data_IF_987954130680
#
_entry.id   IF_987954130680
#
_cell.length_a   1.000
_cell.length_b   1.000
_cell.length_c   1.000
_cell.angle_alpha   90.00
_cell.angle_beta   90.00
_cell.angle_gamma   90.00
#
_symmetry.space_group_name_H-M   'P 1'
#
loop_
_entity.id
_entity.type
_entity.pdbx_description
1 polymer ?
#
# COMPACT_ATOMS: atom_id res chain seq x y z
N UNK A 1 -4.90 15.31 -19.07
CA UNK A 1 -3.59 16.23 -19.55
C UNK A 1 -3.40 17.19 -20.67
N UNK A 2 -5.18 17.59 -20.77
CA UNK A 2 -4.82 18.78 -22.11
C UNK A 2 -4.36 19.49 -21.61
N UNK A 3 -4.08 20.55 -20.60
CA UNK A 3 -3.55 21.41 -20.25
C UNK A 3 -2.20 21.85 -20.65
N UNK A 4 -1.01 20.95 -20.46
CA UNK A 4 0.23 20.50 -20.57
C UNK A 4 0.56 20.31 -22.01
N UNK A 5 -0.49 19.71 -22.92
CA UNK A 5 -0.28 19.53 -24.52
C UNK A 5 1.48 18.88 -24.56
N UNK A 6 2.04 18.90 -25.18
CA UNK A 6 3.20 18.84 -26.25
C UNK A 6 4.82 18.96 -25.06
N UNK A 7 4.68 20.08 -23.69
CA UNK A 7 5.22 19.70 -22.85
C UNK A 7 5.39 18.86 -21.73
N UNK A 8 4.27 17.62 -21.91
CA UNK A 8 4.27 16.81 -21.37
C UNK A 8 5.06 15.41 -21.68
N UNK A 9 5.74 14.20 -21.57
CA UNK A 9 5.64 13.24 -21.70
C UNK A 9 5.54 12.63 -20.63
N UNK A 10 5.24 10.80 -20.92
CA UNK A 10 5.57 10.02 -20.18
C UNK A 10 6.53 8.68 -20.88
N UNK A 11 7.10 8.52 -19.33
CA UNK A 11 8.33 7.85 -19.75
C UNK A 11 7.86 6.29 -20.10
N UNK A 12 8.05 5.82 -21.10
CA UNK A 12 7.72 4.32 -21.67
C UNK A 12 8.76 3.85 -22.67
N UNK A 13 8.89 2.46 -22.38
CA UNK A 13 9.94 1.61 -22.75
C UNK A 13 11.60 2.21 -22.73
N UNK A 14 11.63 2.57 -21.51
CA UNK A 14 13.18 2.60 -20.86
C UNK A 14 14.02 3.73 -22.05
N UNK A 15 13.80 4.60 -22.82
CA UNK A 15 13.67 5.25 -23.67
C UNK A 15 13.41 7.00 -23.24
N UNK A 16 14.15 8.07 -22.74
CA UNK A 16 14.26 9.20 -22.05
C UNK A 16 14.41 10.44 -23.38
N UNK A 17 13.75 11.37 -23.59
CA UNK A 17 13.89 12.23 -24.55
C UNK A 17 13.80 13.74 -23.41
N UNK A 18 15.08 14.26 -23.09
CA UNK A 18 14.97 15.52 -22.37
C UNK A 18 14.58 16.62 -22.73
N UNK A 19 13.99 16.89 -23.94
CA UNK A 19 13.79 17.96 -24.90
C UNK A 19 12.18 18.64 -23.67
N UNK A 20 11.44 17.48 -23.13
CA UNK A 20 10.25 17.61 -22.15
C UNK A 20 9.93 18.69 -20.72
N UNK A 21 9.39 19.31 -20.41
CA UNK A 21 9.24 19.74 -18.98
C UNK A 21 8.46 19.15 -17.70
N UNK A 22 7.37 18.34 -18.28
CA UNK A 22 6.51 17.36 -17.32
C UNK A 22 7.02 16.14 -17.84
N UNK A 23 7.62 15.06 -16.65
CA UNK A 23 7.92 13.49 -17.13
C UNK A 23 6.53 12.89 -16.06
N UNK A 24 5.58 12.15 -16.64
CA UNK A 24 5.25 11.40 -15.99
C UNK A 24 5.90 9.73 -16.33
N UNK A 25 5.83 9.17 -14.99
CA UNK A 25 6.59 8.15 -14.77
C UNK A 25 5.59 6.70 -13.75
N UNK A 26 5.72 5.58 -13.36
CA UNK A 26 5.60 4.70 -12.83
C UNK A 26 6.89 4.29 -12.30
N UNK A 27 7.34 3.83 -10.98
CA UNK A 27 8.21 3.06 -10.19
C UNK A 27 9.45 2.21 -11.22
N UNK A 28 8.22 1.11 -11.26
CA UNK A 28 8.48 -0.05 -12.23
C UNK A 28 8.98 0.26 -13.30
N UNK A 29 9.23 1.54 -13.91
CA UNK A 29 9.03 1.89 -15.35
C UNK A 29 10.66 2.42 -14.74
N UNK A 30 11.09 2.99 -14.18
CA UNK A 30 12.42 4.10 -14.11
C UNK A 30 13.06 2.77 -13.43
N UNK A 31 12.81 1.99 -12.24
CA UNK A 31 13.88 1.42 -11.44
C UNK A 31 14.10 -0.20 -12.10
N UNK A 32 15.23 -1.15 -11.91
CA UNK A 32 14.97 -1.91 -12.49
C UNK A 32 16.28 -2.78 -11.55
N UNK A 33 16.15 -4.04 -11.30
CA UNK A 33 17.67 -4.75 -10.39
C UNK A 33 18.78 -4.48 -11.07
N UNK A 34 19.44 -4.39 -12.18
CA UNK A 34 20.87 -4.04 -12.62
C UNK A 34 20.48 -2.77 -12.62
N UNK A 35 21.85 -2.07 -12.16
CA UNK A 35 22.05 -0.85 -12.58
C UNK A 35 21.91 -0.11 -13.71
N UNK A 36 21.98 -0.87 -14.92
CA UNK A 36 21.98 -0.17 -16.21
C UNK A 36 20.00 -0.22 -16.38
N UNK A 37 19.54 -0.97 -15.65
CA UNK A 37 17.44 -0.75 -15.75
C UNK A 37 17.11 0.85 -14.67
N UNK A 38 18.07 0.95 -14.04
CA UNK A 38 17.81 2.56 -13.75
C UNK A 38 17.67 3.51 -14.71
N UNK A 39 16.80 3.96 -15.25
CA UNK A 39 16.71 4.85 -16.47
C UNK A 39 16.79 6.15 -15.99
N UNK A 40 16.26 6.06 -14.52
CA UNK A 40 16.55 7.54 -13.95
C UNK A 40 17.72 8.45 -13.72
N UNK A 41 19.27 7.24 -13.88
CA UNK A 41 20.34 8.17 -13.91
C UNK A 41 20.83 8.29 -15.08
N UNK A 42 20.05 8.04 -16.15
CA UNK A 42 20.08 9.29 -17.58
C UNK A 42 19.78 10.57 -17.31
N UNK A 43 19.26 11.27 -16.46
CA UNK A 43 18.86 12.14 -16.15
C UNK A 43 19.94 12.59 -14.90
N UNK A 44 20.21 13.81 -15.24
CA UNK A 44 21.35 14.65 -13.76
C UNK A 44 20.61 14.61 -12.35
N UNK A 45 21.38 14.80 -11.68
CA UNK A 45 20.87 14.36 -10.22
C UNK A 45 20.08 16.12 -9.92
N UNK A 46 20.56 17.26 -10.33
CA UNK A 46 19.72 18.33 -10.68
C UNK A 46 18.43 18.86 -11.72
N UNK A 47 18.52 17.48 -12.70
CA UNK A 47 17.86 18.07 -14.05
C UNK A 47 16.29 18.21 -13.34
N UNK A 48 15.51 18.10 -12.45
CA UNK A 48 13.97 18.47 -11.72
C UNK A 48 14.71 19.28 -10.64
N UNK A 49 13.61 20.61 -10.44
CA UNK A 49 13.31 20.91 -9.35
C UNK A 49 12.07 20.80 -8.06
N UNK A 50 11.23 19.70 -8.89
CA UNK A 50 10.13 19.56 -8.37
C UNK A 50 10.16 17.86 -8.37
N UNK A 51 9.71 16.94 -7.90
CA UNK A 51 8.95 15.95 -7.88
C UNK A 51 7.76 15.65 -7.12
N UNK A 52 6.98 14.88 -7.37
CA UNK A 52 5.41 14.97 -6.76
C UNK A 52 5.44 13.31 -7.04
N UNK A 53 5.29 12.74 -5.46
CA UNK A 53 4.98 11.39 -5.81
C UNK A 53 3.62 10.94 -4.94
N UNK A 54 2.58 10.17 -5.63
CA UNK A 54 1.91 9.81 -5.96
C UNK A 54 1.89 8.59 -4.70
N UNK A 55 1.05 8.02 -3.83
CA UNK A 55 0.25 6.94 -2.55
C UNK A 55 2.22 7.16 -2.49
N UNK A 56 2.66 8.10 -1.42
CA UNK A 56 3.78 7.98 -0.85
C UNK A 56 3.99 7.22 0.31
N UNK A 57 2.91 5.87 0.59
CA UNK A 57 2.82 5.15 1.83
C UNK A 57 3.30 3.56 1.17
N UNK A 58 3.73 3.81 0.31
CA UNK A 58 3.84 2.23 -0.45
C UNK A 58 5.07 1.75 -1.00
N UNK A 59 5.30 0.84 0.10
CA UNK A 59 6.79 -0.67 0.00
C UNK A 59 6.50 -1.41 0.62
N UNK A 60 7.01 -2.91 0.07
CA UNK A 60 7.61 -3.71 0.74
C UNK A 60 9.13 -3.30 1.01
N UNK A 61 9.71 -3.52 1.68
CA UNK A 61 11.16 -3.44 1.79
C UNK A 61 11.98 -3.55 0.86
N UNK A 62 11.64 -3.84 -0.63
CA UNK A 62 12.23 -4.33 -1.51
C UNK A 62 11.88 -2.86 -2.17
N UNK A 63 10.68 -2.71 -2.60
CA UNK A 63 10.22 -1.22 -2.97
C UNK A 63 10.31 -0.10 -2.42
N UNK A 64 10.59 -0.04 -0.87
CA UNK A 64 11.06 0.94 -0.21
C UNK A 64 12.24 1.57 -0.52
N UNK A 65 13.47 0.21 -0.62
CA UNK A 65 14.90 0.91 -1.23
C UNK A 65 14.91 1.60 -2.55
N UNK A 66 13.95 0.72 -3.69
CA UNK A 66 14.19 1.33 -4.86
C UNK A 66 13.17 2.81 -4.95
N UNK A 67 12.00 3.02 -4.39
CA UNK A 67 12.22 4.70 -4.54
C UNK A 67 12.74 5.51 -3.65
N UNK A 68 13.48 5.06 -2.46
CA UNK A 68 14.23 6.07 -2.01
C UNK A 68 15.53 6.44 -2.49
N UNK A 69 16.46 5.56 -3.16
CA UNK A 69 17.15 5.69 -3.94
C UNK A 69 16.91 6.51 -5.39
N UNK A 70 15.42 6.54 -5.83
CA UNK A 70 15.45 7.81 -6.84
C UNK A 70 15.25 9.21 -5.93
N UNK A 71 14.59 9.35 -5.26
CA UNK A 71 14.71 10.94 -4.30
C UNK A 71 15.75 11.09 -3.73
N UNK A 72 16.77 10.18 -3.04
CA UNK A 72 18.45 10.57 -2.85
C UNK A 72 18.93 10.90 -3.97
N UNK A 73 18.77 10.10 -5.05
CA UNK A 73 19.17 10.71 -6.36
C UNK A 73 19.03 12.14 -6.52
N UNK A 74 17.58 12.32 -6.52
CA UNK A 74 17.37 13.65 -7.19
C UNK A 74 17.25 14.52 -5.81
N UNK A 75 17.96 14.51 -4.68
CA UNK A 75 17.73 15.37 -3.50
C UNK A 75 18.23 16.73 -3.64
N UNK A 76 18.44 17.12 -5.35
CA UNK A 76 18.37 18.94 -5.18
C UNK A 76 16.88 19.30 -5.37
N UNK A 77 15.99 18.42 -5.67
CA UNK A 77 14.95 18.60 -6.19
C UNK A 77 13.53 18.67 -4.50
N UNK A 78 12.98 19.64 -4.86
CA UNK A 78 11.66 19.54 -3.76
C UNK A 78 11.02 18.41 -4.03
N UNK A 79 10.82 17.73 -3.11
CA UNK A 79 9.60 16.52 -2.97
C UNK A 79 8.45 16.66 -2.46
N UNK A 80 7.33 16.81 -3.17
CA UNK A 80 5.71 16.27 -2.77
C UNK A 80 5.19 15.10 -2.49
N UNK A 81 5.23 14.45 -1.65
CA UNK A 81 4.23 13.55 -1.57
C UNK A 81 2.56 13.58 -1.17
N UNK A 82 2.12 12.41 -1.99
CA UNK A 82 0.53 12.91 -1.67
C UNK A 82 -0.26 11.36 -0.92
N UNK A 83 -0.92 11.17 -0.35
CA UNK A 83 -1.34 9.49 -0.04
C UNK A 83 -2.73 10.00 0.50
N UNK A 84 -3.27 8.77 0.41
CA UNK A 84 -4.50 8.52 1.29
C UNK A 84 -4.71 8.27 2.49
N UNK A 85 -4.07 7.29 2.81
CA UNK A 85 -3.46 6.75 4.00
C UNK A 85 -2.15 6.95 4.86
N UNK A 86 -1.85 7.62 5.50
CA UNK A 86 -0.67 7.91 6.14
C UNK A 86 -0.56 7.35 6.93
N UNK A 87 0.42 6.22 6.55
CA UNK A 87 0.54 4.93 8.02
C UNK A 87 1.60 5.24 9.30
N UNK A 88 1.17 5.56 10.49
CA UNK A 88 1.38 5.65 11.50
C UNK A 88 1.95 4.38 12.15
N UNK A 89 2.82 3.53 11.69
CA UNK A 89 3.39 2.01 11.91
C UNK A 89 5.10 2.04 12.22
N UNK A 90 5.34 1.98 13.08
CA UNK A 90 6.83 2.17 13.30
C UNK A 90 7.71 1.48 12.46
N UNK A 91 7.03 0.34 11.44
CA UNK A 91 8.12 -0.20 10.34
C UNK A 91 8.35 0.85 8.84
N UNK A 92 7.00 1.69 9.09
CA UNK A 92 6.93 2.36 7.32
C UNK A 92 7.23 3.70 7.15
N UNK A 93 8.43 3.81 6.42
CA UNK A 93 9.32 4.87 5.99
C UNK A 93 8.96 5.63 5.52
N UNK A 94 7.49 6.06 5.10
CA UNK A 94 7.09 7.40 4.50
C UNK A 94 7.59 8.56 5.27
N UNK A 95 6.92 9.06 7.30
CA UNK A 95 6.70 10.04 7.70
C UNK A 95 8.58 9.93 8.03
N UNK A 96 9.06 9.40 8.17
CA UNK A 96 10.61 9.48 8.33
C UNK A 96 10.94 10.28 6.85
N UNK A 97 10.83 9.90 6.01
CA UNK A 97 11.27 10.90 4.89
C UNK A 97 10.47 12.45 4.26
N UNK A 98 9.64 12.13 4.43
CA UNK A 98 8.54 13.56 4.61
C UNK A 98 8.60 14.26 5.41
N UNK A 99 8.47 13.95 6.52
CA UNK A 99 8.04 14.47 7.82
C UNK A 99 6.48 13.98 8.38
N UNK A 100 6.27 15.43 9.08
CA UNK A 100 4.97 15.51 9.42
C UNK A 100 3.75 15.97 8.06
N UNK A 101 2.90 15.91 8.01
CA UNK A 101 2.29 15.98 6.79
C UNK A 101 1.51 17.73 6.78
N UNK A 102 2.09 18.48 6.12
CA UNK A 102 1.52 19.61 5.92
C UNK A 102 0.27 19.93 5.48
N UNK A 103 -0.47 19.27 5.33
CA UNK A 103 -2.08 19.35 5.20
C UNK A 103 -2.48 17.95 5.75
N UNK A 104 -3.81 17.76 5.70
CA UNK A 104 -4.75 16.64 6.64
C UNK A 104 -6.04 16.88 5.51
N UNK A 105 -6.57 16.53 4.78
CA UNK A 105 -7.95 16.13 4.36
C UNK A 105 -8.48 15.15 4.69
N UNK A 106 -9.57 14.86 5.81
CA UNK A 106 -9.62 13.46 6.59
C UNK A 106 -11.08 12.97 6.16
N UNK A 107 -11.11 11.98 5.47
CA UNK A 107 -12.26 10.87 5.33
C UNK A 107 -13.55 11.65 5.92
N UNK A 108 -13.51 12.07 7.43
CA UNK A 108 -14.64 12.63 8.02
C UNK A 108 -14.98 13.97 7.19
N UNK A 109 -13.77 15.15 7.24
CA UNK A 109 -14.53 16.22 6.64
C UNK A 109 -14.99 15.98 4.75
N UNK A 110 -14.51 15.36 4.37
CA UNK A 110 -14.71 14.61 2.98
C UNK A 110 -16.36 14.17 2.78
N UNK A 111 -16.85 13.71 3.76
CA UNK A 111 -18.17 13.17 4.07
C UNK A 111 -18.58 14.60 4.59
N UNK A 112 -18.14 15.39 5.69
CA UNK A 112 -19.05 16.35 6.04
C UNK A 112 -19.17 17.52 5.44
N UNK A 113 -18.69 17.68 4.39
CA UNK A 113 -18.84 18.96 3.10
C UNK A 113 -19.06 18.48 1.87
N UNK A 114 -19.68 17.16 1.94
CA UNK A 114 -20.54 16.49 0.90
C UNK A 114 -19.89 15.98 -0.52
N UNK A 115 -18.22 15.69 -0.72
CA UNK A 115 -17.83 15.34 -1.61
C UNK A 115 -17.56 13.63 -1.19
N UNK A 116 -17.41 13.32 -0.50
CA UNK A 116 -17.31 12.00 -0.01
C UNK A 116 -18.85 11.22 0.40
N UNK A 117 -19.34 10.03 0.41
CA UNK A 117 -20.09 9.13 0.52
C UNK A 117 -19.66 9.12 1.69
N UNK A 118 -21.47 9.18 2.68
CA UNK A 118 -21.30 8.17 3.97
C UNK A 118 -21.41 6.98 4.38
N UNK A 119 -20.64 6.44 5.58
CA UNK A 119 -20.86 4.59 4.80
C UNK A 119 -21.31 4.34 6.29
N UNK A 120 -21.78 3.05 6.45
CA UNK A 120 -22.16 2.21 7.64
C UNK A 120 -21.45 1.02 7.54
N UNK A 121 -20.83 0.69 8.78
CA UNK A 121 -20.10 -0.34 9.36
C UNK A 121 -20.92 -1.21 9.45
N UNK A 122 -21.44 -2.50 8.99
CA UNK A 122 -22.20 -3.62 9.11
C UNK A 122 -21.32 -4.87 9.63
N UNK A 123 -21.17 -4.96 10.96
CA UNK A 123 -20.19 -6.17 11.38
C UNK A 123 -20.98 -7.04 11.60
N UNK A 124 -20.77 -8.48 10.82
CA UNK A 124 -21.61 -9.71 10.84
C UNK A 124 -20.81 -10.66 11.44
N UNK A 125 -20.96 -10.61 12.69
CA UNK A 125 -20.32 -11.93 13.42
C UNK A 125 -21.21 -13.25 13.54
N UNK A 126 -20.52 -14.20 13.03
CA UNK A 126 -21.41 -15.69 12.89
C UNK A 126 -20.94 -16.21 14.56
N UNK A 127 -21.89 -16.51 14.85
CA UNK A 127 -21.68 -17.26 16.45
C UNK A 127 -20.35 -17.58 16.98
N UNK A 128 -20.32 -18.86 16.06
CA UNK A 128 -19.33 -20.52 16.45
C UNK A 128 -17.96 -19.20 16.22
N UNK A 129 -18.00 -17.92 15.52
CA UNK A 129 -16.21 -17.41 15.45
C UNK A 129 -16.17 -16.36 16.51
N UNK A 130 -17.33 -16.39 16.80
CA UNK A 130 -17.19 -15.64 18.96
C UNK A 130 -17.10 -16.25 19.70
N UNK A 131 -17.80 -17.18 19.95
CA UNK A 131 -18.22 -17.96 21.34
C UNK A 131 -17.20 -18.91 21.23
N UNK A 132 -16.47 -19.06 20.26
CA UNK A 132 -16.25 -20.97 19.96
C UNK A 132 -17.05 -21.73 19.74
N UNK A 133 -16.35 -23.18 19.60
CA UNK A 133 -17.03 -24.37 19.85
C UNK A 133 -16.61 -25.66 20.36
N UNK A 134 -17.55 -26.05 21.34
CA UNK A 134 -17.59 -26.98 22.19
C UNK A 134 -18.26 -28.27 21.55
N UNK A 135 -17.29 -29.32 21.55
CA UNK A 135 -17.93 -30.77 21.04
C UNK A 135 -18.95 -31.16 21.88
N UNK A 136 -20.03 -31.89 21.71
CA UNK A 136 -20.52 -32.97 22.83
C UNK A 136 -20.33 -33.89 23.30
N UNK A 137 -20.36 -34.66 24.46
CA UNK A 137 -19.75 -35.38 25.29
C UNK A 137 -19.31 -36.61 24.32
N UNK A 138 -18.17 -37.47 24.09
CA UNK A 138 -18.09 -38.34 23.68
C UNK A 138 -17.87 -37.55 21.85
N UNK A 139 -17.86 -36.49 21.51
CA UNK A 139 -17.86 -36.79 19.81
C UNK A 139 -16.57 -37.27 19.29
N UNK A 140 -16.37 -37.96 18.27
CA UNK A 140 -15.61 -38.65 17.25
C UNK A 140 -15.13 -37.56 16.03
N UNK A 141 -14.49 -37.50 15.60
CA UNK A 141 -13.76 -37.05 14.55
C UNK A 141 -14.01 -37.68 13.21
N UNK A 142 -13.73 -37.19 11.98
CA UNK A 142 -14.45 -38.19 11.15
C UNK A 142 -13.26 -39.46 10.87
N UNK A 143 -12.40 -39.75 11.56
CA UNK A 143 -11.18 -40.74 11.82
C UNK A 143 -11.93 -41.22 12.99
N UNK A 144 -12.63 -41.48 13.61
CA UNK A 144 -13.29 -42.47 15.06
C UNK A 144 -11.83 -41.57 16.34
N UNK A 145 -11.79 -40.75 16.18
CA UNK A 145 -11.22 -40.40 17.45
C UNK A 145 -11.71 -39.17 18.09
N UNK A 146 -11.89 -39.73 19.35
CA UNK A 146 -12.70 -38.40 20.17
C UNK A 146 -11.95 -36.92 20.07
N UNK A 147 -12.85 -35.95 19.78
CA UNK A 147 -12.85 -34.76 19.92
C UNK A 147 -12.35 -34.25 21.33
N UNK A 148 -11.48 -33.90 21.99
CA UNK A 148 -11.06 -33.03 22.97
C UNK A 148 -12.38 -32.56 23.56
N UNK A 149 -12.99 -32.58 24.76
CA UNK A 149 -13.69 -31.31 25.46
C UNK A 149 -13.05 -30.19 25.87
N UNK A 150 -12.92 -29.71 24.80
CA UNK A 150 -12.92 -28.05 25.18
C UNK A 150 -13.70 -27.01 23.86
N UNK A 151 -13.15 -25.39 24.23
CA UNK A 151 -14.35 -24.56 23.07
C UNK A 151 -13.13 -24.33 22.07
N UNK A 152 -13.08 -24.89 20.96
CA UNK A 152 -12.08 -24.54 19.68
C UNK A 152 -12.49 -23.43 18.92
N UNK A 153 -11.15 -22.12 19.01
CA UNK A 153 -12.11 -21.06 18.35
C UNK A 153 -11.44 -20.79 17.06
N UNK A 154 -11.18 -19.53 16.25
CA UNK A 154 -10.80 -19.12 15.12
C UNK A 154 -9.84 -19.67 14.87
N UNK A 155 -8.77 -19.56 15.26
CA UNK A 155 -7.03 -19.92 15.34
C UNK A 155 -7.63 -21.68 15.14
N UNK A 156 -8.21 -22.51 16.01
CA UNK A 156 -8.42 -23.56 15.66
C UNK A 156 -9.48 -24.24 14.61
N UNK A 157 -10.09 -23.17 13.93
CA UNK A 157 -11.06 -23.07 13.37
C UNK A 157 -9.80 -23.36 11.65
N UNK A 158 -8.96 -21.59 11.95
CA UNK A 158 -8.32 -21.87 10.56
C UNK A 158 -6.82 -22.88 10.61
N UNK A 159 -6.59 -23.76 11.41
CA UNK A 159 -5.63 -24.51 11.27
C UNK A 159 -5.89 -26.11 11.20
N UNK A 160 -6.77 -26.30 11.44
CA UNK A 160 -7.25 -27.81 11.24
C UNK A 160 -8.76 -28.16 11.59
N UNK A 161 -9.22 -27.55 12.14
CA UNK A 161 -10.88 -27.95 12.65
C UNK A 161 -12.26 -27.59 11.29
N UNK A 162 -12.62 -28.38 10.89
CA UNK A 162 -14.05 -27.97 9.74
C UNK A 162 -14.69 -28.83 10.47
N UNK A 163 -16.03 -27.62 10.61
CA UNK A 163 -17.12 -28.09 10.94
C UNK A 163 -17.99 -28.45 9.54
N UNK A 164 -18.36 -29.58 9.37
CA UNK A 164 -18.99 -29.75 8.14
C UNK A 164 -20.49 -29.23 8.53
N UNK A 165 -21.26 -28.89 7.24
CA UNK A 165 -22.74 -28.28 7.13
C UNK A 165 -23.17 -29.52 7.85
N UNK A 166 -24.75 -28.90 8.87
CA UNK A 166 -26.07 -30.37 8.48
C UNK A 166 -26.79 -29.73 7.48
#
# INVERSE_FOLDING_TARGET
FKPFGQKMTKISKRMIDKSYEIYLSLYQAVTGSEEEKNIYKQFTPEFFDLIIIDECHRGSANEDSAWREILEYFSSATHVGLTATPKETKDTSNITYFGDPVYTYTLKQGIQDGFLAPYKVIRIDIDKDLQGWRPEKGKKDLHGYEITDRIYNLKDMDKGLVLKKR
#
